data_IF_924461358509
#
_entry.id   IF_924461358509
#
_cell.length_a   1.000
_cell.length_b   1.000
_cell.length_c   1.000
_cell.angle_alpha   90.00
_cell.angle_beta   90.00
_cell.angle_gamma   90.00
#
_symmetry.space_group_name_H-M   'P 1'
#
loop_
_entity.id
_entity.type
_entity.pdbx_description
1 polymer ?
#
# COMPACT_ATOMS: atom_id res chain seq x y z
N UNK A 1 -13.97 13.73 15.13
CA UNK A 1 -13.87 12.48 14.25
C UNK A 1 -13.41 12.35 13.21
N UNK A 2 -13.80 13.56 11.71
CA UNK A 2 -12.98 13.67 10.35
C UNK A 2 -11.78 13.40 10.59
N UNK A 3 -10.64 14.01 11.54
CA UNK A 3 -9.54 14.24 11.48
C UNK A 3 -8.69 13.09 11.89
N UNK A 4 -9.59 12.35 12.88
CA UNK A 4 -8.59 11.04 13.13
C UNK A 4 -8.93 9.86 12.28
N UNK A 5 -10.14 9.84 11.27
CA UNK A 5 -10.12 8.76 10.27
C UNK A 5 -9.35 8.84 9.09
N UNK A 6 -9.23 10.38 8.78
CA UNK A 6 -7.98 11.01 7.98
C UNK A 6 -6.62 10.36 8.44
N UNK A 7 -6.63 10.16 9.67
CA UNK A 7 -5.09 10.31 10.17
C UNK A 7 -4.67 8.63 10.46
N UNK A 8 -5.83 8.10 10.57
CA UNK A 8 -5.41 6.19 10.74
C UNK A 8 -5.07 6.04 9.17
N UNK A 9 -6.29 6.70 8.47
CA UNK A 9 -6.05 6.42 6.72
C UNK A 9 -4.51 6.82 6.09
N UNK A 10 -4.28 7.77 5.94
CA UNK A 10 -2.72 8.58 5.94
C UNK A 10 -1.52 7.14 6.65
N UNK A 11 -2.08 6.24 7.73
CA UNK A 11 -1.49 5.56 8.38
C UNK A 11 -0.81 4.28 7.63
N UNK A 12 -2.08 4.14 6.84
CA UNK A 12 -2.32 2.66 6.48
C UNK A 12 -1.12 2.40 5.15
N UNK A 13 -1.70 3.35 4.43
CA UNK A 13 -1.01 3.75 2.80
C UNK A 13 0.52 3.76 3.25
N UNK A 14 1.18 4.45 3.89
CA UNK A 14 2.66 4.35 3.71
C UNK A 14 3.24 3.05 4.93
N UNK A 15 2.11 2.64 5.50
CA UNK A 15 2.53 1.43 6.76
C UNK A 15 2.97 0.02 5.88
N UNK A 16 1.92 0.35 4.49
CA UNK A 16 1.71 -0.99 3.96
C UNK A 16 2.87 -0.59 2.99
N UNK A 17 3.36 0.33 2.47
CA UNK A 17 4.23 0.01 1.28
C UNK A 17 5.73 -0.21 2.08
N UNK A 18 6.11 0.13 3.80
CA UNK A 18 6.85 -0.32 4.64
C UNK A 18 7.05 -1.64 4.54
N UNK A 19 6.02 -2.37 4.89
CA UNK A 19 5.93 -3.68 5.54
C UNK A 19 6.18 -4.20 3.97
N UNK A 20 5.43 -4.17 3.00
CA UNK A 20 6.05 -4.89 1.95
C UNK A 20 7.35 -4.49 1.04
N UNK A 21 7.78 -3.12 1.43
CA UNK A 21 9.19 -3.19 0.82
C UNK A 21 10.15 -3.84 1.83
N UNK A 22 9.71 -4.54 3.02
CA UNK A 22 10.74 -5.48 3.84
C UNK A 22 9.91 -7.00 4.04
N UNK A 23 9.21 -7.04 3.09
CA UNK A 23 8.71 -8.44 3.18
C UNK A 23 9.67 -9.13 1.66
N UNK A 24 10.62 -8.45 1.29
CA UNK A 24 11.63 -8.98 0.53
C UNK A 24 13.02 -8.92 1.79
N UNK A 25 13.60 -10.16 1.88
CA UNK A 25 14.73 -10.47 2.88
C UNK A 25 16.12 -9.84 2.39
N UNK A 26 16.05 -9.78 0.68
CA UNK A 26 17.52 -9.01 0.48
C UNK A 26 17.36 -7.21 0.93
N UNK A 27 16.12 -6.71 1.18
CA UNK A 27 15.87 -5.37 1.68
C UNK A 27 15.87 -5.73 2.52
N UNK A 28 15.81 -6.47 3.54
CA UNK A 28 15.92 -6.88 4.91
C UNK A 28 17.78 -6.55 5.42
N UNK A 29 18.27 -7.59 4.66
CA UNK A 29 20.23 -7.19 4.65
C UNK A 29 20.72 -6.23 4.09
N UNK A 30 20.14 -5.39 3.08
CA UNK A 30 20.55 -4.36 2.50
C UNK A 30 20.06 -3.16 3.77
N UNK A 31 19.23 -2.89 4.61
CA UNK A 31 19.19 -2.15 5.47
C UNK A 31 19.96 -2.85 6.96
N UNK A 32 20.18 -3.90 6.81
CA UNK A 32 21.36 -4.49 7.75
C UNK A 32 22.65 -4.33 7.61
N UNK A 33 23.04 -3.84 6.72
CA UNK A 33 24.34 -3.46 5.77
C UNK A 33 24.80 -2.11 6.13
N UNK A 34 23.76 -1.52 5.80
CA UNK A 34 23.52 0.00 5.77
C UNK A 34 23.73 0.52 7.50
N UNK A 35 23.17 -0.37 8.23
CA UNK A 35 23.21 -0.37 9.66
C UNK A 35 24.63 -0.44 10.29
N UNK A 36 25.05 -1.55 9.53
CA UNK A 36 26.06 -2.60 10.09
C UNK A 36 27.17 -2.59 8.78
N UNK A 37 28.00 -1.10 8.59
CA UNK A 37 29.10 -1.22 7.49
C UNK A 37 30.07 -2.12 7.54
N UNK A 38 30.54 -2.31 8.84
CA UNK A 38 31.35 -3.42 9.33
C UNK A 38 31.22 -4.74 9.58
N UNK A 39 30.17 -5.23 9.22
CA UNK A 39 29.87 -6.53 8.96
C UNK A 39 29.56 -7.04 7.38
N UNK A 40 30.79 -7.34 6.81
CA UNK A 40 30.89 -7.29 5.37
C UNK A 40 30.51 -8.55 5.29
N UNK A 41 30.19 -9.97 6.23
CA UNK A 41 30.10 -11.42 5.95
C UNK A 41 28.46 -12.00 5.96
N UNK A 42 27.80 -10.73 6.64
CA UNK A 42 26.32 -11.66 6.63
C UNK A 42 25.36 -11.64 4.77
N UNK A 43 24.87 -12.65 5.10
CA UNK A 43 23.97 -13.03 4.06
C UNK A 43 22.63 -12.89 4.36
N UNK A 44 21.70 -13.04 3.03
CA UNK A 44 20.85 -13.49 3.45
C UNK A 44 19.97 -14.12 4.41
N UNK A 45 20.84 -15.73 3.79
CA UNK A 45 20.89 -16.87 5.11
C UNK A 45 20.78 -16.60 6.44
N UNK A 46 21.55 -15.99 7.11
CA UNK A 46 22.18 -15.62 8.76
C UNK A 46 20.34 -14.11 8.85
N UNK A 47 19.28 -14.47 8.44
CA UNK A 47 18.48 -13.48 8.51
C UNK A 47 17.10 -13.97 9.19
N UNK A 48 16.55 -14.00 10.47
CA UNK A 48 15.31 -14.06 11.08
C UNK A 48 14.75 -13.57 11.27
N UNK A 49 13.79 -13.77 9.94
CA UNK A 49 12.70 -12.25 10.25
C UNK A 49 11.93 -12.65 11.60
N UNK A 50 11.69 -11.56 12.21
CA UNK A 50 10.92 -11.82 14.09
C UNK A 50 9.84 -10.81 14.22
N UNK A 51 9.13 -10.29 13.33
CA UNK A 51 8.39 -9.53 13.41
C UNK A 51 7.09 -9.90 13.84
N UNK A 52 6.78 -9.54 14.69
CA UNK A 52 4.91 -10.28 15.64
C UNK A 52 4.25 -9.37 14.83
N UNK A 53 4.06 -10.80 14.09
CA UNK A 53 2.64 -10.72 13.28
C UNK A 53 1.51 -10.96 14.55
N UNK A 54 0.13 -10.49 14.46
CA UNK A 54 -0.64 -11.07 15.13
C UNK A 54 -1.91 -11.41 14.53
N UNK A 55 -3.02 -12.38 14.89
CA UNK A 55 -3.75 -12.98 13.74
C UNK A 55 -5.01 -12.55 14.57
N UNK A 56 -5.15 -11.93 16.01
CA UNK A 56 -5.92 -11.37 17.30
C UNK A 56 -6.11 -10.20 16.85
N UNK A 57 -7.34 -9.46 17.05
CA UNK A 57 -7.70 -7.96 16.80
C UNK A 57 -6.85 -7.25 18.31
N UNK A 58 -6.63 -6.09 18.62
CA UNK A 58 -6.28 -5.48 19.99
C UNK A 58 -4.60 -6.14 20.52
N UNK A 59 -3.47 -6.79 19.55
CA UNK A 59 -2.36 -7.19 20.37
C UNK A 59 -1.20 -6.04 19.40
N UNK A 60 -0.23 -6.38 20.01
CA UNK A 60 1.31 -6.01 19.73
C UNK A 60 1.56 -6.42 18.07
N UNK A 61 1.80 -5.53 17.90
CA UNK A 61 2.35 -5.21 16.17
C UNK A 61 3.56 -3.84 15.63
N UNK A 62 4.60 -4.63 15.45
CA UNK A 62 5.84 -3.99 15.42
C UNK A 62 5.90 -4.03 13.41
N UNK A 63 6.81 -2.73 12.78
CA UNK A 63 6.71 -2.97 11.79
C UNK A 63 7.37 -4.12 11.00
N UNK A 64 8.84 -3.77 11.49
CA UNK A 64 9.66 -5.03 11.38
C UNK A 64 10.51 -5.02 12.34
N UNK A 65 10.95 -6.70 12.70
CA UNK A 65 11.75 -7.33 13.24
C UNK A 65 12.38 -8.34 12.95
N UNK A 66 14.25 -8.46 13.23
CA UNK A 66 14.37 -9.48 12.48
C UNK A 66 15.87 -10.25 13.08
N UNK A 67 16.37 -11.06 13.37
CA UNK A 67 17.85 -11.08 13.98
C UNK A 67 18.85 -11.21 12.81
N UNK A 68 20.05 -10.88 13.44
CA UNK A 68 21.71 -11.29 12.45
C UNK A 68 22.14 -12.17 13.62
N UNK A 69 22.92 -13.10 14.04
CA UNK A 69 23.56 -13.27 14.72
C UNK A 69 23.25 -13.54 15.78
N UNK A 70 23.83 -12.68 16.97
CA UNK A 70 22.90 -12.43 18.38
C UNK A 70 22.82 -11.05 18.89
N UNK A 71 22.40 -10.24 16.95
CA UNK A 71 21.97 -8.84 17.47
C UNK A 71 20.06 -9.03 16.92
N UNK A 72 19.03 -8.56 17.54
CA UNK A 72 17.99 -8.57 17.57
C UNK A 72 17.23 -6.72 17.52
N UNK A 73 17.33 -6.64 15.54
CA UNK A 73 17.15 -5.74 15.14
C UNK A 73 15.39 -5.47 15.63
N UNK A 74 15.34 -4.43 16.22
CA UNK A 74 13.35 -3.95 15.91
C UNK A 74 13.19 -2.26 14.84
N UNK A 75 12.59 -2.65 13.81
CA UNK A 75 12.22 -1.31 13.15
C UNK A 75 11.05 -0.76 13.31
N UNK A 76 10.50 0.30 13.29
CA UNK A 76 8.69 0.69 13.93
C UNK A 76 8.97 1.95 12.96
N UNK A 77 7.89 1.70 11.95
CA UNK A 77 7.99 3.45 11.91
C UNK A 77 6.99 4.23 11.96
N UNK A 78 7.54 5.31 12.45
CA UNK A 78 6.78 6.13 12.85
C UNK A 78 6.44 7.74 11.64
N UNK A 79 5.40 7.71 10.93
CA UNK A 79 5.34 8.61 10.11
C UNK A 79 5.05 9.94 10.42
N UNK A 80 3.59 10.94 9.66
CA UNK A 80 4.25 12.28 9.74
C UNK A 80 3.93 13.34 11.22
N UNK A 81 3.51 12.45 12.59
CA UNK A 81 3.51 12.97 13.78
C UNK A 81 4.24 12.46 14.72
N UNK A 82 5.27 13.14 15.36
CA UNK A 82 5.76 12.29 16.33
C UNK A 82 4.84 11.85 17.42
N UNK A 83 4.83 10.36 17.85
CA UNK A 83 4.14 9.83 18.71
C UNK A 83 5.22 9.92 20.30
N UNK A 84 4.74 10.77 21.32
CA UNK A 84 5.75 10.52 22.49
C UNK A 84 5.56 9.20 22.98
N UNK A 85 4.79 8.81 22.73
CA UNK A 85 4.52 7.03 23.52
C UNK A 85 5.41 6.25 22.28
N UNK A 86 6.16 6.22 21.50
CA UNK A 86 6.58 5.66 21.02
C UNK A 86 7.55 4.48 21.83
N UNK A 87 8.51 5.46 23.03
CA UNK A 87 9.47 4.35 23.64
C UNK A 87 8.40 3.41 24.14
N UNK A 88 7.31 3.58 25.07
CA UNK A 88 6.44 2.29 25.31
C UNK A 88 6.43 1.36 24.27
N UNK A 89 5.56 1.36 23.70
CA UNK A 89 5.54 0.51 22.24
C UNK A 89 6.35 -0.14 22.63
N UNK A 90 8.10 0.35 21.77
CA UNK A 90 9.34 -0.16 21.96
C UNK A 90 9.43 -1.14 22.95
N UNK A 91 9.18 -0.72 24.09
CA UNK A 91 9.33 -1.73 25.13
C UNK A 91 8.92 -2.76 25.19
N UNK A 92 7.39 -2.65 24.94
CA UNK A 92 5.85 -3.61 24.89
C UNK A 92 7.06 -4.79 24.10
N UNK A 93 6.97 -4.02 22.73
CA UNK A 93 8.15 -4.91 21.57
C UNK A 93 8.75 -5.34 22.14
N UNK A 94 9.91 -5.51 22.75
CA UNK A 94 11.24 -5.74 23.09
C UNK A 94 10.97 -7.33 24.07
N UNK A 95 9.85 -6.73 24.98
CA UNK A 95 9.72 -7.64 26.07
C UNK A 95 8.80 -8.97 25.42
N UNK A 96 7.68 -8.60 24.67
CA UNK A 96 6.97 -9.95 23.52
C UNK A 96 8.13 -10.72 22.82
N UNK A 97 8.85 -9.90 22.30
CA UNK A 97 9.78 -10.67 21.39
C UNK A 97 10.61 -11.37 21.83
N UNK A 98 11.74 -11.14 23.37
CA UNK A 98 12.21 -11.84 23.68
C UNK A 98 11.53 -13.14 24.77
N UNK A 99 10.45 -12.82 24.97
CA UNK A 99 9.18 -13.85 25.37
C UNK A 99 9.24 -14.85 24.63
N UNK A 100 9.12 -14.62 23.10
CA UNK A 100 8.85 -15.26 21.98
C UNK A 100 10.33 -16.48 21.70
N UNK A 101 11.53 -15.66 21.91
CA UNK A 101 12.78 -16.22 21.36
C UNK A 101 13.19 -17.12 22.73
N UNK A 102 12.72 -16.86 23.61
CA UNK A 102 13.08 -17.94 24.98
C UNK A 102 12.48 -19.19 24.77
N UNK A 103 10.86 -19.11 24.18
CA UNK A 103 10.48 -20.00 23.83
C UNK A 103 10.62 -20.85 22.43
N UNK A 104 10.77 -20.09 21.55
CA UNK A 104 11.91 -21.05 20.49
C UNK A 104 12.99 -21.62 20.73
N UNK A 105 13.63 -20.98 21.35
CA UNK A 105 15.08 -21.47 22.07
C UNK A 105 15.11 -22.61 23.01
N UNK A 106 13.79 -22.51 23.26
CA UNK A 106 13.64 -23.63 24.65
C UNK A 106 14.30 -23.31 26.10
N UNK A 107 14.61 -22.20 26.15
CA UNK A 107 15.40 -21.57 27.44
C UNK A 107 14.13 -21.37 28.55
N UNK A 108 14.05 -20.97 29.82
CA UNK A 108 13.57 -20.38 30.71
C UNK A 108 13.97 -19.65 31.32
N UNK A 109 13.76 -18.50 31.90
CA UNK A 109 13.79 -17.33 33.13
C UNK A 109 13.31 -17.78 34.16
N UNK A 110 12.75 -18.88 34.42
CA UNK A 110 13.01 -19.51 35.80
C UNK A 110 14.21 -20.69 35.90
N UNK A 111 14.86 -21.18 34.84
CA UNK A 111 15.97 -21.98 34.99
C UNK A 111 17.10 -20.92 36.11
N UNK A 112 17.87 -22.28 36.57
CA UNK A 112 18.94 -22.24 37.16
C UNK A 112 19.77 -21.48 36.13
N UNK A 113 20.05 -21.37 35.50
CA UNK A 113 21.36 -21.45 33.59
C UNK A 113 20.93 -20.22 33.65
N UNK A 114 21.95 -19.04 33.46
CA UNK A 114 21.24 -17.75 33.04
C UNK A 114 20.87 -18.11 31.36
N UNK A 115 19.80 -17.58 30.98
CA UNK A 115 19.34 -17.49 29.41
C UNK A 115 20.62 -16.86 29.10
N UNK A 116 20.33 -16.87 27.45
CA UNK A 116 20.79 -16.28 26.11
C UNK A 116 19.74 -15.25 25.48
N UNK A 117 20.12 -14.18 25.44
CA UNK A 117 19.31 -13.42 24.72
C UNK A 117 19.81 -12.62 23.75
N UNK A 118 19.79 -12.52 22.31
CA UNK A 118 20.38 -11.44 21.35
C UNK A 118 20.27 -9.75 21.98
N UNK A 119 21.26 -9.13 21.82
CA UNK A 119 21.72 -8.06 22.12
C UNK A 119 20.73 -7.09 21.10
N UNK A 120 19.63 -6.20 21.74
CA UNK A 120 18.49 -5.09 20.95
C UNK A 120 19.15 -4.39 20.57
N UNK A 121 18.66 -3.74 19.08
CA UNK A 121 19.15 -2.56 18.62
C UNK A 121 17.62 -2.07 18.18
N UNK A 122 17.30 -0.54 18.08
CA UNK A 122 15.63 -0.10 18.12
C UNK A 122 15.94 1.46 17.55
N UNK A 123 15.65 0.89 16.39
CA UNK A 123 15.20 1.82 15.50
C UNK A 123 13.75 2.70 15.38
N UNK A 124 13.49 4.15 15.22
CA UNK A 124 12.71 4.42 14.18
C UNK A 124 12.87 5.15 12.67
N UNK A 125 12.09 4.77 12.27
CA UNK A 125 11.65 5.34 10.90
C UNK A 125 11.13 6.77 11.18
N UNK A 126 11.35 7.80 10.56
CA UNK A 126 10.81 9.35 11.02
C UNK A 126 10.33 10.18 9.99
N UNK A 127 9.42 9.94 9.19
CA UNK A 127 9.08 10.52 8.03
C UNK A 127 8.75 12.52 8.20
N UNK A 128 8.27 12.51 9.26
CA UNK A 128 7.97 13.52 9.36
C UNK A 128 8.74 15.14 9.47
N UNK A 129 7.67 16.41 9.33
CA UNK A 129 8.69 17.65 9.77
C UNK A 129 9.07 17.99 11.05
N UNK A 130 8.64 17.24 11.83
CA UNK A 130 8.84 17.68 13.51
C UNK A 130 10.57 17.28 13.68
N UNK A 131 10.98 18.27 14.25
CA UNK A 131 12.45 17.89 14.47
C UNK A 131 12.63 16.94 15.79
N UNK A 132 13.06 15.96 15.65
CA UNK A 132 13.29 15.16 16.61
C UNK A 132 14.93 14.64 16.84
N UNK A 133 15.10 14.24 17.93
CA UNK A 133 16.45 13.82 18.54
C UNK A 133 16.74 12.76 17.85
N UNK A 134 18.10 12.92 17.82
CA UNK A 134 19.32 11.23 17.55
C UNK A 134 18.77 10.01 18.06
N UNK A 135 18.47 10.34 19.23
CA UNK A 135 18.40 9.19 20.00
C UNK A 135 17.11 9.59 21.43
N UNK A 136 15.99 8.81 21.52
CA UNK A 136 14.93 9.05 22.29
C UNK A 136 15.16 7.82 23.29
N UNK A 137 14.97 8.46 24.98
CA UNK A 137 15.42 7.26 25.78
C UNK A 137 14.03 7.85 26.25
N UNK A 138 13.43 6.28 26.62
CA UNK A 138 12.48 5.77 27.59
C UNK A 138 12.32 6.76 29.08
N UNK A 139 13.69 6.86 30.02
CA UNK A 139 13.38 7.48 30.98
C UNK A 139 13.10 8.47 31.06
N UNK A 140 13.95 9.48 29.64
CA UNK A 140 13.79 10.53 29.79
C UNK A 140 12.34 11.16 29.28
N UNK A 141 11.40 10.32 28.13
CA UNK A 141 10.61 11.01 28.37
C UNK A 141 9.33 10.63 29.10
N UNK A 142 9.55 9.34 29.68
CA UNK A 142 8.11 9.21 31.34
C UNK A 142 8.40 9.81 32.77
N UNK A 143 9.79 9.72 32.86
CA UNK A 143 10.54 10.03 34.05
C UNK A 143 11.55 10.86 34.26
N UNK A 144 11.86 12.13 33.80
CA UNK A 144 12.75 13.03 33.35
C UNK A 144 14.48 12.26 33.71
N UNK A 145 14.39 11.64 33.00
CA UNK A 145 16.24 10.70 33.30
C UNK A 145 16.00 9.76 34.45
N UNK A 146 14.86 10.04 35.64
CA UNK A 146 15.28 9.26 36.82
C UNK A 146 14.59 7.99 37.10
N UNK A 147 15.21 7.01 36.38
CA UNK A 147 14.59 5.63 35.84
C UNK A 147 15.56 4.84 36.02
N UNK A 148 15.52 3.46 37.10
CA UNK A 148 16.36 2.48 36.80
C UNK A 148 16.23 1.31 35.27
N UNK A 149 14.87 1.85 34.40
CA UNK A 149 15.10 1.19 33.34
C UNK A 149 15.23 2.11 32.22
N UNK A 150 16.08 1.86 31.42
CA UNK A 150 16.32 3.13 29.92
C UNK A 150 16.15 2.24 28.67
N UNK A 151 15.44 2.42 28.14
CA UNK A 151 15.57 2.00 26.32
C UNK A 151 16.03 2.55 25.59
N UNK A 152 16.95 2.96 24.61
CA UNK A 152 17.28 4.06 23.70
C UNK A 152 17.10 3.64 22.66
N UNK A 153 16.34 4.69 21.33
CA UNK A 153 16.07 4.04 20.45
C UNK A 153 16.92 5.03 19.61
N UNK A 154 17.25 4.72 18.36
CA UNK A 154 17.94 5.36 17.22
C UNK A 154 16.52 6.13 16.48
N UNK A 155 16.57 7.28 16.21
CA UNK A 155 15.79 7.69 15.17
C UNK A 155 16.67 8.27 13.34
N UNK A 156 16.11 7.34 12.74
CA UNK A 156 16.18 7.56 11.64
C UNK A 156 15.33 8.25 10.68
N UNK A 157 15.73 9.80 10.50
CA UNK A 157 15.09 10.98 9.40
C UNK A 157 15.64 11.59 8.42
N UNK A 158 17.02 10.99 8.09
CA UNK A 158 17.45 11.72 7.20
C UNK A 158 16.94 11.26 5.69
N UNK A 159 16.78 12.11 4.86
CA UNK A 159 16.40 11.95 3.43
C UNK A 159 18.56 11.52 2.43
N UNK A 160 18.69 10.07 2.30
CA UNK A 160 19.70 10.35 1.72
C UNK A 160 19.65 9.11 0.65
N UNK A 161 20.65 8.20 0.20
CA UNK A 161 20.55 7.12 -0.60
C UNK A 161 20.68 5.67 -0.48
N UNK A 162 20.70 5.39 0.81
CA UNK A 162 20.26 4.27 2.20
C UNK A 162 18.75 4.07 1.67
N UNK A 163 18.44 2.63 1.90
CA UNK A 163 17.13 2.61 2.03
C UNK A 163 16.32 2.99 2.24
N UNK A 164 16.51 3.02 3.87
CA UNK A 164 15.59 3.87 5.01
C UNK A 164 15.82 5.36 4.16
N UNK A 165 16.38 5.91 3.87
CA UNK A 165 16.27 7.69 3.63
C UNK A 165 15.87 7.59 2.01
N UNK A 166 15.46 6.34 1.64
CA UNK A 166 14.98 6.37 0.22
C UNK A 166 13.40 6.40 0.67
N UNK A 167 13.21 5.69 1.85
CA UNK A 167 11.87 5.33 1.92
C UNK A 167 10.76 6.75 2.40
N UNK A 168 12.16 7.64 3.75
CA UNK A 168 11.69 8.89 3.77
C UNK A 168 11.70 9.89 2.42
N UNK A 169 12.22 9.62 1.66
CA UNK A 169 12.01 10.49 0.64
C UNK A 169 11.06 10.32 -0.25
N UNK A 170 10.49 8.78 -0.24
CA UNK A 170 9.17 8.23 -1.13
C UNK A 170 8.03 8.91 -0.05
N UNK A 171 8.04 8.99 1.27
CA UNK A 171 7.44 9.25 2.41
C UNK A 171 6.87 10.60 2.11
N UNK A 172 7.37 11.63 1.67
CA UNK A 172 8.24 12.92 1.78
C UNK A 172 7.34 13.21 0.24
N UNK A 173 7.63 12.71 -0.86
CA UNK A 173 7.21 13.12 -2.09
C UNK A 173 5.26 13.00 -2.05
N UNK A 174 5.15 11.59 -1.30
CA UNK A 174 3.60 11.17 -1.24
C UNK A 174 2.78 12.34 -0.95
N UNK A 175 3.27 12.63 0.49
CA UNK A 175 2.87 13.99 1.67
C UNK A 175 2.70 15.31 0.77
N UNK A 176 3.78 15.63 -0.15
CA UNK A 176 3.68 16.68 -1.50
C UNK A 176 2.94 16.58 -2.44
N UNK A 177 2.50 15.27 -3.02
CA UNK A 177 1.48 14.87 -4.13
C UNK A 177 -0.11 14.98 -3.48
N UNK A 178 0.04 14.06 -2.29
CA UNK A 178 -1.67 14.49 -1.84
C UNK A 178 -1.85 15.68 -1.51
N UNK A 179 -0.85 16.86 -1.35
CA UNK A 179 -1.40 18.43 -1.53
C UNK A 179 -2.36 18.74 -2.53
N UNK A 180 -1.50 17.81 -3.45
CA UNK A 180 -2.02 18.08 -5.34
C UNK A 180 -3.08 17.44 -5.49
N UNK A 181 -2.81 16.06 -5.43
CA UNK A 181 -3.93 15.31 -5.93
C UNK A 181 -4.55 14.44 -5.09
N UNK A 182 -4.93 14.96 -3.53
CA UNK A 182 -5.50 14.37 -2.87
C UNK A 182 -5.33 12.87 -2.86
N UNK A 183 -6.26 12.34 -2.18
CA UNK A 183 -6.47 11.03 -2.28
C UNK A 183 -6.87 10.62 -3.68
N UNK A 184 -5.87 10.06 -4.51
CA UNK A 184 -6.35 10.26 -6.17
C UNK A 184 -5.11 8.97 -6.68
N UNK A 185 -5.54 8.09 -7.76
CA UNK A 185 -4.67 7.00 -8.37
C UNK A 185 -3.61 8.30 -9.10
N UNK A 186 -3.89 9.50 -9.26
CA UNK A 186 -3.00 10.50 -9.93
C UNK A 186 -1.78 10.76 -8.57
N UNK A 187 -2.20 10.92 -7.58
CA UNK A 187 -1.33 11.08 -6.50
C UNK A 187 -0.41 9.73 -5.94
N UNK A 188 -0.56 8.74 -6.30
CA UNK A 188 -0.23 7.38 -6.67
C UNK A 188 1.17 7.37 -7.85
N UNK A 189 0.46 7.64 -9.09
CA UNK A 189 1.27 7.19 -10.04
C UNK A 189 1.98 9.15 -9.95
N UNK A 190 1.95 9.83 -9.57
CA UNK A 190 3.03 11.20 -9.37
C UNK A 190 3.56 11.14 -8.62
N UNK A 191 3.38 10.40 -7.51
CA UNK A 191 4.64 10.01 -6.23
C UNK A 191 5.61 8.96 -6.80
N UNK A 192 4.89 7.80 -7.75
CA UNK A 192 6.13 7.39 -8.23
C UNK A 192 7.17 7.55 -9.15
N UNK A 193 6.19 8.38 -9.95
CA UNK A 193 7.24 9.22 -11.00
C UNK A 193 8.10 10.08 -10.46
N UNK A 194 7.78 10.67 -9.87
CA UNK A 194 8.69 12.08 -8.95
C UNK A 194 9.79 10.81 -8.26
N UNK A 195 9.58 9.84 -7.61
CA UNK A 195 10.48 8.86 -6.84
C UNK A 195 11.06 8.18 -7.74
N UNK A 196 11.01 7.61 -9.12
CA UNK A 196 12.00 7.10 -10.60
C UNK A 196 13.15 8.09 -10.52
N UNK A 197 12.39 9.03 -10.56
CA UNK A 197 13.04 10.20 -11.06
C UNK A 197 14.20 11.17 -10.35
N UNK A 198 13.94 10.83 -9.29
CA UNK A 198 14.97 11.35 -7.77
C UNK A 198 15.59 10.10 -7.32
N UNK A 199 15.69 8.57 -7.80
CA UNK A 199 16.04 8.04 -7.75
C UNK A 199 15.71 6.83 -5.84
N UNK A 200 14.30 7.01 -5.44
CA UNK A 200 14.23 6.69 -4.41
C UNK A 200 13.25 5.61 -4.78
N UNK A 201 13.49 4.13 -3.96
CA UNK A 201 13.10 3.11 -4.26
C UNK A 201 12.69 2.68 -5.30
N UNK A 202 13.60 2.89 -6.32
CA UNK A 202 13.66 2.61 -8.32
C UNK A 202 13.21 0.89 -8.10
N UNK A 203 13.88 0.58 -7.63
CA UNK A 203 14.09 -1.16 -8.06
C UNK A 203 12.93 -1.91 -7.44
N UNK A 204 12.68 -1.11 -6.34
CA UNK A 204 11.31 -1.74 -5.88
C UNK A 204 9.77 -0.99 -6.11
N UNK A 205 9.88 0.01 -6.75
CA UNK A 205 9.00 0.79 -7.31
C UNK A 205 8.47 0.21 -9.03
N UNK A 206 9.50 -0.07 -9.81
CA UNK A 206 9.80 -0.51 -10.98
C UNK A 206 9.04 -2.36 -10.69
N UNK A 207 9.13 -3.11 -10.01
CA UNK A 207 8.73 -4.36 -9.83
C UNK A 207 7.25 -3.98 -8.76
N UNK A 208 6.90 -3.27 -8.02
CA UNK A 208 5.91 -3.29 -7.46
C UNK A 208 4.76 -2.30 -7.54
N UNK A 209 4.97 -1.57 -8.45
CA UNK A 209 4.73 -0.20 -9.59
C UNK A 209 2.81 -0.15 -9.24
N UNK A 210 2.21 -1.58 -9.37
CA UNK A 210 0.82 -1.60 -9.52
C UNK A 210 0.03 -2.01 -7.96
N UNK A 211 0.86 -2.56 -7.05
CA UNK A 211 0.66 -3.09 -5.70
C UNK A 211 0.75 -1.46 -4.45
N UNK A 212 2.02 -0.99 -5.39
CA UNK A 212 2.10 0.46 -4.81
C UNK A 212 0.98 0.98 -4.77
N UNK A 213 0.52 1.25 -6.28
CA UNK A 213 -0.61 2.17 -6.65
C UNK A 213 -1.95 1.76 -6.40
N UNK A 214 -1.82 0.46 -5.95
CA UNK A 214 -3.09 0.17 -5.21
C UNK A 214 -3.26 0.18 -3.68
N UNK A 215 -2.16 -0.03 -2.47
CA UNK A 215 -1.60 0.21 -1.54
C UNK A 215 -1.62 1.72 -1.10
N UNK A 216 -1.56 2.90 -1.97
CA UNK A 216 -1.58 4.09 -1.73
C UNK A 216 -2.65 4.75 -2.37
N UNK A 217 -3.51 3.97 -3.28
CA UNK A 217 -5.15 3.79 -3.71
C UNK A 217 -6.17 3.32 -2.57
N UNK A 218 -6.16 2.55 -2.10
CA UNK A 218 -6.95 1.74 -1.61
C UNK A 218 -8.42 2.61 -0.96
N UNK A 219 -8.12 3.86 -0.76
CA UNK A 219 -9.50 4.37 -0.44
C UNK A 219 -10.16 4.70 -2.16
N UNK A 220 -10.24 4.13 -3.14
CA UNK A 220 -10.67 4.26 -4.39
C UNK A 220 -12.08 3.53 -5.14
N UNK A 221 -12.21 2.51 -3.84
CA UNK A 221 -13.03 1.18 -3.89
C UNK A 221 -14.42 1.38 -4.42
N UNK A 222 -14.78 2.57 -4.27
CA UNK A 222 -16.17 3.14 -4.79
C UNK A 222 -15.80 3.49 -6.13
N UNK A 223 -15.11 4.85 -6.06
CA UNK A 223 -15.65 5.51 -7.21
C UNK A 223 -14.31 5.04 -8.85
N UNK A 224 -13.41 4.02 -8.65
CA UNK A 224 -12.72 3.39 -9.47
C UNK A 224 -13.44 2.26 -9.92
N UNK A 225 -13.95 1.47 -8.71
CA UNK A 225 -14.69 0.44 -9.51
C UNK A 225 -16.15 0.77 -10.20
N UNK A 226 -16.84 2.01 -10.14
CA UNK A 226 -18.12 2.51 -10.69
C UNK A 226 -17.89 3.01 -11.69
N UNK A 227 -15.97 4.06 -12.22
CA UNK A 227 -15.67 4.26 -13.32
C UNK A 227 -15.49 3.26 -14.26
N UNK A 228 -15.13 1.91 -13.68
CA UNK A 228 -14.63 0.91 -14.55
C UNK A 228 -16.14 0.03 -15.03
N UNK A 229 -17.25 0.28 -13.74
CA UNK A 229 -18.41 -0.23 -14.38
C UNK A 229 -19.60 0.20 -15.17
N UNK A 230 -19.50 1.79 -15.01
CA UNK A 230 -20.10 2.58 -15.68
C UNK A 230 -19.71 2.62 -17.39
N UNK A 231 -18.27 2.39 -17.53
CA UNK A 231 -17.14 2.31 -19.09
C UNK A 231 -17.62 0.97 -19.18
N UNK A 232 -17.88 -0.11 -18.49
CA UNK A 232 -17.96 -1.57 -19.31
C UNK A 232 -19.96 -1.14 -19.75
N UNK A 233 -20.43 -0.83 -18.70
CA UNK A 233 -22.23 -0.77 -19.30
C UNK A 233 -22.32 0.32 -20.34
N UNK A 234 -22.10 1.53 -20.16
CA UNK A 234 -21.53 2.10 -21.33
C UNK A 234 -21.61 2.25 -22.16
N UNK A 235 -20.38 1.08 -22.85
CA UNK A 235 -20.19 0.05 -24.17
C UNK A 235 -20.85 -0.72 -24.18
N UNK A 236 -21.35 -2.10 -23.38
CA UNK A 236 -22.62 -2.45 -24.11
C UNK A 236 -23.99 -2.07 -24.33
N UNK A 237 -24.60 -0.91 -23.30
CA UNK A 237 -25.20 -0.15 -23.89
C UNK A 237 -25.46 0.73 -25.40
N UNK A 238 -24.22 1.22 -25.43
CA UNK A 238 -23.78 1.87 -26.46
C UNK A 238 -23.75 0.55 -27.97
N UNK A 239 -23.33 -0.59 -27.84
CA UNK A 239 -23.06 -1.60 -28.85
C UNK A 239 -24.77 -2.08 -28.75
N UNK A 240 -25.74 -2.23 -27.73
CA UNK A 240 -26.83 -2.88 -27.94
C UNK A 240 -27.94 -1.79 -28.57
N UNK A 241 -28.00 -0.56 -28.10
CA UNK A 241 -28.41 0.34 -29.14
C UNK A 241 -28.08 0.45 -30.59
N UNK A 242 -27.25 0.49 -30.92
CA UNK A 242 -26.25 0.66 -32.72
C UNK A 242 -27.18 -0.57 -32.98
N UNK A 243 -27.23 -1.82 -32.90
CA UNK A 243 -27.67 -2.60 -32.94
C UNK A 243 -29.05 -3.06 -33.32
N UNK A 244 -29.84 -2.63 -32.10
CA UNK A 244 -31.82 -2.04 -32.19
C UNK A 244 -31.97 -0.98 -33.70
N UNK A 245 -31.02 0.30 -33.41
CA UNK A 245 -31.25 1.25 -34.22
C UNK A 245 -31.17 0.54 -35.40
N UNK A 246 -29.95 -0.33 -36.05
CA UNK A 246 -30.00 -0.70 -37.10
C UNK A 246 -30.49 -1.48 -37.16
N UNK A 247 -31.21 -2.34 -36.70
CA UNK A 247 -32.45 -3.52 -37.13
C UNK A 247 -34.20 -3.04 -37.19
N UNK A 248 -34.14 -1.71 -36.39
CA UNK A 248 -35.67 -0.85 -36.17
C UNK A 248 -35.70 -0.17 -37.88
N UNK A 249 -34.00 0.54 -38.51
CA UNK A 249 -33.96 1.20 -39.67
C UNK A 249 -34.04 0.11 -40.76
N UNK A 250 -33.75 -1.22 -41.04
CA UNK A 250 -33.94 -1.95 -41.84
C UNK A 250 -35.29 -2.43 -41.82
N UNK A 251 -35.84 -2.38 -40.68
CA UNK A 251 -37.26 -3.42 -40.50
C UNK A 251 -38.44 -1.65 -41.40
N UNK A 252 -38.19 -0.43 -41.34
CA UNK A 252 -38.91 0.38 -41.76
C UNK A 252 -38.39 0.69 -43.09
N UNK A 253 -36.98 0.75 -43.56
CA UNK A 253 -36.82 1.11 -45.03
C UNK A 253 -37.41 -0.51 -45.78
N UNK A 254 -37.81 -1.83 -45.11
CA UNK A 254 -38.37 -2.13 -45.34
C UNK A 254 -39.83 -1.67 -45.65
N UNK A 255 -40.43 -1.32 -44.96
CA UNK A 255 -41.78 -1.50 -44.76
C UNK A 255 -42.15 0.02 -46.19
N UNK A 256 -41.23 1.87 -45.88
CA UNK A 256 -41.52 1.98 -46.74
C UNK A 256 -41.23 1.96 -48.16
N UNK A 257 -40.26 1.26 -48.50
CA UNK A 257 -40.06 0.05 -49.75
C UNK A 257 -41.04 -0.42 -50.25
N UNK A 258 -41.91 -1.49 -49.27
CA UNK A 258 -43.51 -2.12 -49.75
C UNK A 258 -44.22 -1.00 -50.20
N UNK A 259 -44.32 0.06 -49.34
CA UNK A 259 -45.42 0.80 -49.47
C UNK A 259 -45.45 1.60 -51.13
N UNK A 260 -44.04 2.10 -51.23
CA UNK A 260 -43.65 2.78 -52.32
C UNK A 260 -44.05 1.67 -53.69
N UNK A 261 -43.16 0.42 -53.59
CA UNK A 261 -44.14 -0.66 -54.50
C UNK A 261 -45.28 -1.18 -54.26
N UNK A 262 -46.13 -1.07 -53.78
CA UNK A 262 -47.46 -1.07 -53.42
C UNK A 262 -48.27 0.04 -54.43
N UNK A 263 -47.92 1.33 -53.89
CA UNK A 263 -48.38 2.86 -54.79
C UNK A 263 -48.10 2.58 -56.08
N UNK A 264 -46.80 2.21 -56.10
CA UNK A 264 -46.78 1.95 -57.54
C UNK A 264 -47.49 1.06 -58.60
N UNK A 265 -47.58 -0.29 -57.91
CA UNK A 265 -48.43 -1.46 -58.27
C UNK A 265 -49.57 -0.67 -58.71
N UNK A 266 -50.38 0.10 -58.11
CA UNK A 266 -52.03 0.59 -57.78
C UNK A 266 -52.12 1.65 -58.84
N UNK A 267 -51.07 2.29 -59.69
CA UNK A 267 -51.15 3.62 -60.38
C UNK A 267 -50.82 2.62 -61.33
N UNK A 268 -50.54 1.64 -61.65
CA UNK A 268 -50.04 0.85 -62.82
C UNK A 268 -51.74 -0.17 -63.36
N UNK A 269 -52.74 -0.26 -62.12
CA UNK A 269 -54.01 -0.50 -62.43
C UNK A 269 -53.87 -2.08 -61.33
N UNK A 270 -53.14 -2.71 -60.98
CA UNK A 270 -52.93 -3.84 -60.06
C UNK A 270 -54.59 -3.87 -59.25
N UNK A 271 -54.98 -4.59 -58.76
CA UNK A 271 -56.58 -4.49 -57.81
C UNK A 271 -55.36 -5.33 -56.30
N UNK A 272 -56.14 -4.63 -55.16
CA UNK A 272 -55.76 -4.83 -54.00
C UNK A 272 -55.55 -6.25 -53.70
N UNK A 273 -56.02 -7.28 -54.14
CA UNK A 273 -56.01 -9.01 -53.97
C UNK A 273 -54.67 -8.98 -54.61
N UNK A 274 -53.99 -8.60 -56.08
CA UNK A 274 -53.05 -9.04 -56.37
C UNK A 274 -51.78 -8.18 -55.79
N UNK A 275 -52.04 -7.36 -55.45
CA UNK A 275 -50.83 -6.78 -54.61
C UNK A 275 -50.37 -7.07 -53.02
N UNK A 276 -51.39 -7.68 -52.51
CA UNK A 276 -51.24 -8.30 -51.38
C UNK A 276 -50.60 -9.43 -51.78
N UNK A 277 -51.02 -10.54 -52.79
CA UNK A 277 -50.27 -12.03 -53.14
C UNK A 277 -48.79 -11.78 -53.42
N UNK A 278 -48.52 -10.28 -54.40
CA UNK A 278 -47.30 -9.97 -55.12
C UNK A 278 -45.86 -9.54 -53.64
N UNK A 279 -46.89 -8.70 -52.52
CA UNK A 279 -45.61 -8.52 -51.70
C UNK A 279 -46.06 -9.44 -50.39
N UNK A 280 -46.45 -10.50 -50.16
CA UNK A 280 -46.53 -11.70 -49.54
C UNK A 280 -47.22 -11.66 -48.28
N UNK A 281 -48.03 -10.82 -48.24
CA UNK A 281 -48.90 -10.04 -47.18
C UNK A 281 -49.72 -11.09 -46.92
#
# INVERSE_FOLDING_TARGET
MITEETSKTRRKSKDSVFVNLFEDTNNVLRLYKELHPEDTQVTVDDIQIQTIKSVLVNTLYNDLGFLVKDKLVMLVEAQSAWNPNMPLRMLFYLAETYRRYLADTVQSEHSAAKVKIPKPELYVVYSGEQKCSETVSFSDSFFDGNSPVDLKIRVLNEVDMTLHGQYIGFCKVFDEQRKIYQDSIMCARETIRICMEKGYLVSYLHEHEKEVVDMMSELFDEEYLRAAYNRASWKDATEKGKAEGRAEGKTEGKAEERQSIAEKMKAKGYSEQEIAELLGD
#
